data_IF_404236908901
#
_entry.id   IF_404236908901
#
_cell.length_a   1.000
_cell.length_b   1.000
_cell.length_c   1.000
_cell.angle_alpha   90.00
_cell.angle_beta   90.00
_cell.angle_gamma   90.00
#
_symmetry.space_group_name_H-M   'P 1'
#
loop_
_entity.id
_entity.type
_entity.pdbx_description
1 polymer ?
#
# COMPACT_ATOMS: atom_id res chain seq x y z
N UNK A 1 -12.82 8.14 0.10
CA UNK A 1 -13.27 7.12 -1.12
C UNK A 1 -13.18 5.62 -1.00
N UNK A 2 -12.66 4.84 -0.52
CA UNK A 2 -11.77 3.47 -0.16
C UNK A 2 -13.01 2.98 0.12
N UNK A 3 -14.07 3.50 1.19
CA UNK A 3 -15.19 2.87 1.92
C UNK A 3 -16.21 2.27 0.63
N UNK A 4 -15.75 2.94 -0.55
CA UNK A 4 -17.04 2.69 -1.68
C UNK A 4 -16.42 1.61 -2.90
N UNK A 5 -15.05 1.31 -2.25
CA UNK A 5 -14.63 0.12 -3.04
C UNK A 5 -14.82 -0.84 -2.66
N UNK A 6 -16.20 -1.60 -2.51
CA UNK A 6 -16.82 -2.87 -2.18
C UNK A 6 -16.38 -4.12 -3.25
N UNK A 7 -16.34 -3.80 -4.47
CA UNK A 7 -16.31 -4.79 -5.59
C UNK A 7 -14.47 -4.57 -6.04
N UNK A 8 -14.16 -5.88 -6.67
CA UNK A 8 -12.42 -5.77 -7.14
C UNK A 8 -12.31 -4.76 -7.65
N UNK A 9 -11.69 -3.82 -7.09
CA UNK A 9 -10.99 -2.26 -7.98
C UNK A 9 -9.69 -2.18 -8.30
N UNK A 10 -9.17 -1.79 -9.23
CA UNK A 10 -7.84 -1.55 -9.26
C UNK A 10 -7.79 0.19 -9.26
N UNK A 11 -6.75 0.64 -8.02
CA UNK A 11 -6.70 2.35 -8.65
C UNK A 11 -5.66 2.49 -8.89
N UNK A 12 -5.40 3.41 -9.99
CA UNK A 12 -4.04 3.65 -10.58
C UNK A 12 -3.74 4.61 -10.58
N UNK A 13 -2.51 4.85 -11.25
CA UNK A 13 -1.84 6.25 -11.61
C UNK A 13 -1.87 7.21 -10.29
N UNK A 14 -1.11 6.82 -9.23
CA UNK A 14 -0.85 7.94 -8.34
C UNK A 14 0.49 9.17 -8.25
N UNK A 15 -0.48 10.34 -7.68
CA UNK A 15 0.64 11.36 -7.47
C UNK A 15 1.78 11.27 -7.29
N UNK A 16 3.24 11.77 -8.04
CA UNK A 16 4.51 11.63 -7.50
C UNK A 16 4.86 11.85 -6.09
N UNK A 17 3.80 13.04 -5.46
CA UNK A 17 4.01 13.22 -4.38
C UNK A 17 3.97 12.15 -2.69
N UNK A 18 3.14 11.22 -3.12
CA UNK A 18 2.52 9.93 -2.54
C UNK A 18 2.93 8.53 -3.34
N UNK A 19 3.77 8.95 -3.76
CA UNK A 19 4.83 7.43 -4.39
C UNK A 19 6.06 7.90 -4.71
N UNK A 20 6.85 8.46 -3.16
CA UNK A 20 8.20 8.49 -2.92
C UNK A 20 9.37 7.25 -3.92
N UNK A 21 8.88 5.77 -3.73
CA UNK A 21 9.90 5.30 -4.33
C UNK A 21 9.60 4.57 -5.82
N UNK A 22 8.42 5.13 -6.53
CA UNK A 22 7.75 4.66 -7.39
C UNK A 22 8.20 5.19 -8.90
N UNK A 23 8.73 4.77 -9.77
CA UNK A 23 9.23 5.27 -11.35
C UNK A 23 7.74 6.30 -11.80
N UNK A 24 8.27 7.55 -12.03
CA UNK A 24 7.15 7.88 -12.68
C UNK A 24 6.84 7.54 -14.32
N UNK A 25 5.68 8.33 -14.91
CA UNK A 25 5.07 7.29 -15.83
C UNK A 25 6.07 8.19 -16.93
N UNK A 26 6.35 8.01 -18.11
CA UNK A 26 6.98 8.66 -19.31
C UNK A 26 6.54 9.64 -20.05
N UNK A 27 4.82 9.47 -19.72
CA UNK A 27 3.81 10.05 -21.10
C UNK A 27 3.04 11.13 -20.02
N UNK A 28 3.33 11.18 -18.85
CA UNK A 28 2.82 12.66 -17.72
C UNK A 28 3.10 11.67 -16.50
N UNK A 29 4.69 12.59 -16.04
CA UNK A 29 5.33 12.38 -14.62
C UNK A 29 4.99 13.34 -14.14
N UNK A 30 3.48 13.55 -13.62
CA UNK A 30 2.80 13.81 -12.32
C UNK A 30 2.32 12.53 -11.91
N UNK A 31 2.31 11.66 -12.37
CA UNK A 31 1.95 10.39 -12.21
C UNK A 31 3.27 9.53 -12.17
N UNK A 32 2.57 8.11 -11.28
CA UNK A 32 3.49 7.76 -10.90
C UNK A 32 3.01 5.91 -11.10
N UNK A 33 3.52 4.82 -12.06
CA UNK A 33 3.66 3.36 -12.33
C UNK A 33 3.53 2.70 -11.00
N UNK A 34 1.78 3.00 -10.47
CA UNK A 34 1.67 2.53 -9.41
C UNK A 34 -0.30 1.99 -9.16
N UNK A 35 -0.22 0.74 -8.74
CA UNK A 35 -2.02 0.52 -8.61
C UNK A 35 -1.83 0.21 -7.29
N UNK A 36 -3.30 0.21 -6.62
CA UNK A 36 -3.54 0.38 -5.44
C UNK A 36 -4.52 -1.08 -6.13
N UNK A 37 -4.92 -2.09 -5.41
CA UNK A 37 -5.93 -3.38 -5.29
C UNK A 37 -6.97 -3.43 -4.06
N UNK A 38 -8.33 -2.69 -4.31
CA UNK A 38 -9.44 -2.47 -3.27
C UNK A 38 -9.87 -3.63 -3.39
N UNK A 39 -10.41 -4.10 -2.52
CA UNK A 39 -11.77 -5.41 -2.28
C UNK A 39 -12.68 -4.80 -0.61
N UNK A 40 -13.79 -5.05 -0.54
CA UNK A 40 -14.70 -4.71 0.60
C UNK A 40 -13.96 -3.35 1.76
N UNK A 41 -13.72 -2.15 0.71
CA UNK A 41 -13.15 -1.13 1.09
C UNK A 41 -12.05 -0.85 2.05
N UNK A 42 -10.94 -2.47 1.49
CA UNK A 42 -9.83 -2.63 2.00
C UNK A 42 -8.84 -2.36 1.17
N UNK A 43 -7.61 -2.03 1.11
CA UNK A 43 -6.40 -2.21 0.54
C UNK A 43 -5.91 -3.56 1.14
N UNK A 44 -5.86 -4.21 -0.22
CA UNK A 44 -5.53 -5.67 -0.66
C UNK A 44 -4.25 -6.28 -0.79
N UNK A 45 -3.80 -5.10 -2.23
CA UNK A 45 -2.18 -4.85 -2.48
C UNK A 45 -2.11 -3.89 -2.76
N UNK A 46 -0.31 -3.47 -3.31
CA UNK A 46 -0.13 -2.43 -3.39
C UNK A 46 0.84 -2.14 -3.99
N UNK A 47 0.93 -2.07 -5.52
CA UNK A 47 2.51 -2.68 -6.35
C UNK A 47 2.91 -1.25 -7.20
N UNK A 48 4.03 -1.28 -7.53
CA UNK A 48 4.61 0.02 -8.16
C UNK A 48 6.07 -0.76 -8.96
N UNK A 49 6.23 0.33 -10.31
CA UNK A 49 7.51 -0.56 -10.99
C UNK A 49 8.40 0.40 -10.37
N UNK A 50 9.45 -0.33 -9.21
CA UNK A 50 10.71 0.41 -9.00
C UNK A 50 10.93 1.67 -9.55
N UNK A 51 11.58 2.72 -8.58
CA UNK A 51 12.18 3.75 -9.03
C UNK A 51 13.85 3.53 -8.91
N UNK A 52 14.43 3.23 -9.81
CA UNK A 52 15.94 2.55 -9.68
C UNK A 52 17.32 3.71 -10.57
N UNK A 53 16.53 5.10 -10.45
CA UNK A 53 17.89 6.61 -10.72
C UNK A 53 18.03 6.74 -9.68
N UNK A 54 19.25 7.10 -9.40
CA UNK A 54 19.60 6.92 -7.89
C UNK A 54 19.02 8.18 -7.55
N UNK A 55 19.01 8.83 -9.02
CA UNK A 55 19.38 10.89 -8.89
C UNK A 55 18.12 11.28 -8.98
N UNK A 56 16.82 11.02 -9.41
CA UNK A 56 15.67 10.89 -9.43
C UNK A 56 15.26 10.46 -7.54
N UNK A 57 15.60 9.13 -7.38
CA UNK A 57 15.21 9.21 -5.85
C UNK A 57 15.79 9.97 -4.82
N UNK A 58 17.38 10.66 -4.75
CA UNK A 58 17.48 11.54 -4.22
C UNK A 58 16.49 12.72 -4.17
N UNK A 59 16.25 13.45 -4.75
CA UNK A 59 15.86 14.27 -5.44
C UNK A 59 14.13 14.37 -4.44
N UNK A 60 13.54 12.84 -4.54
CA UNK A 60 12.70 12.27 -4.01
C UNK A 60 12.51 12.39 -2.56
N UNK A 61 13.71 11.91 -1.87
CA UNK A 61 13.73 11.95 -0.63
C UNK A 61 14.30 13.45 0.01
N UNK A 62 14.51 14.28 -0.64
CA UNK A 62 14.43 15.50 -0.46
C UNK A 62 13.48 16.39 -0.36
N UNK A 63 12.44 15.88 -1.32
CA UNK A 63 10.99 16.58 -1.04
C UNK A 63 10.45 15.89 0.17
N UNK A 64 10.48 14.88 0.56
CA UNK A 64 9.91 14.01 1.94
C UNK A 64 10.48 14.58 3.05
N UNK A 65 11.61 14.97 3.03
CA UNK A 65 12.32 15.33 3.77
C UNK A 65 11.48 17.28 4.64
N UNK A 66 11.34 17.95 3.31
CA UNK A 66 10.88 19.48 3.53
C UNK A 66 9.09 18.87 3.52
N UNK A 67 8.57 18.10 3.35
CA UNK A 67 7.57 17.30 3.86
C UNK A 67 7.32 17.34 5.41
N UNK A 68 8.49 16.76 5.50
CA UNK A 68 8.64 16.28 7.23
C UNK A 68 9.20 17.25 7.85
N UNK A 69 9.95 18.61 6.90
CA UNK A 69 10.05 19.45 8.37
C UNK A 69 8.75 20.56 8.23
N UNK A 70 7.36 20.46 7.88
CA UNK A 70 6.41 21.22 7.75
C UNK A 70 5.36 20.12 8.64
N UNK A 71 5.68 19.02 9.36
CA UNK A 71 4.67 18.01 10.20
C UNK A 71 3.94 17.30 9.75
N UNK A 72 4.58 17.09 8.24
CA UNK A 72 3.87 15.61 7.99
C UNK A 72 4.91 14.56 8.52
N UNK A 73 4.01 13.62 9.51
CA UNK A 73 4.27 12.27 10.25
C UNK A 73 4.95 11.50 9.99
N UNK A 74 4.08 11.52 8.23
CA UNK A 74 4.40 10.15 7.34
C UNK A 74 5.15 10.00 6.11
N UNK A 75 5.97 11.44 6.28
CA UNK A 75 6.89 11.88 5.25
C UNK A 75 8.55 10.68 5.56
N UNK A 76 9.38 10.39 4.77
CA UNK A 76 10.70 9.61 4.84
C UNK A 76 11.70 10.53 5.13
N UNK A 77 12.54 10.07 5.86
CA UNK A 77 13.98 10.68 5.74
C UNK A 77 14.69 10.50 4.76
N UNK A 78 15.79 10.69 4.30
CA UNK A 78 16.97 10.19 3.27
C UNK A 78 17.71 9.05 3.23
N UNK A 79 17.37 8.01 3.03
CA UNK A 79 18.01 6.76 3.06
C UNK A 79 19.70 6.48 2.44
N UNK A 80 20.58 7.09 2.86
CA UNK A 80 21.70 7.05 2.25
C UNK A 80 22.59 5.08 1.74
N UNK A 81 21.88 4.76 2.54
CA UNK A 81 22.59 3.22 2.06
C UNK A 81 21.74 2.71 1.50
N UNK A 82 19.93 3.00 1.05
CA UNK A 82 19.44 2.68 -0.12
C UNK A 82 19.78 3.72 -1.60
N UNK A 83 20.39 4.50 -1.00
CA UNK A 83 20.91 5.89 -2.29
C UNK A 83 22.29 4.70 -2.92
N UNK A 84 22.99 4.01 -1.98
CA UNK A 84 24.38 3.10 -2.71
C UNK A 84 23.91 2.03 -2.97
N UNK A 85 23.22 1.51 -2.60
CA UNK A 85 22.59 0.44 -3.22
C UNK A 85 22.14 0.61 -4.80
N UNK A 86 21.45 1.26 -4.94
CA UNK A 86 20.89 2.10 -6.15
C UNK A 86 21.94 2.60 -7.63
N UNK A 87 23.41 3.21 -6.62
CA UNK A 87 24.12 3.47 -7.45
C UNK A 87 24.91 2.71 -7.69
N UNK A 88 25.01 1.21 -7.06
CA UNK A 88 25.74 0.16 -7.37
C UNK A 88 24.84 -0.66 -8.74
N UNK A 89 23.56 -0.40 -9.29
CA UNK A 89 22.60 -0.70 -10.26
C UNK A 89 21.23 -1.70 -9.33
N UNK A 90 20.44 -1.40 -10.07
CA UNK A 90 19.33 -2.11 -9.67
C UNK A 90 18.74 -1.98 -11.13
N UNK A 91 18.16 -3.16 -11.30
CA UNK A 91 17.94 -3.73 -12.97
C UNK A 91 16.01 -3.25 -12.86
N UNK A 92 15.86 -3.08 -14.14
CA UNK A 92 14.79 -2.60 -14.06
C UNK A 92 13.29 -3.67 -13.17
N UNK A 93 12.33 -3.46 -12.07
CA UNK A 93 11.88 -4.30 -11.39
C UNK A 93 10.83 -4.02 -11.09
N UNK A 94 9.70 -4.68 -11.23
CA UNK A 94 8.31 -4.24 -10.27
C UNK A 94 8.24 -4.86 -9.18
N UNK A 95 7.58 -4.49 -8.04
CA UNK A 95 7.05 -5.26 -6.59
C UNK A 95 5.84 -5.27 -6.44
N UNK A 96 5.11 -5.90 -5.90
CA UNK A 96 4.43 -6.01 -5.40
C UNK A 96 3.64 -6.63 -3.75
N UNK A 97 3.07 -6.18 -2.78
CA UNK A 97 3.01 -6.47 -1.83
C UNK A 97 1.73 -6.61 -1.46
N UNK A 98 0.94 -8.12 -1.02
CA UNK A 98 -0.34 -8.21 -0.63
C UNK A 98 -0.40 -8.49 0.87
N UNK A 99 -1.56 -8.03 1.59
CA UNK A 99 -2.29 -8.42 2.57
C UNK A 99 -2.85 -9.08 2.86
N UNK A 100 -1.50 -10.72 3.19
CA UNK A 100 -1.94 -11.78 3.26
C UNK A 100 -3.35 -11.93 4.32
N UNK A 101 -3.15 -11.54 5.59
CA UNK A 101 -3.96 -11.20 6.65
C UNK A 101 -5.05 -10.65 6.91
N UNK A 102 -5.37 -9.50 5.79
CA UNK A 102 -6.80 -8.91 4.93
C UNK A 102 -7.39 -10.52 3.71
N UNK A 103 -6.78 -10.58 3.05
CA UNK A 103 -7.17 -11.88 1.77
C UNK A 103 -7.74 -12.60 3.15
N UNK A 104 -7.09 -13.61 3.90
CA UNK A 104 -7.61 -14.52 5.09
C UNK A 104 -9.01 -14.40 5.44
N UNK A 105 -8.99 -12.54 5.92
CA UNK A 105 -10.25 -12.25 6.44
C UNK A 105 -11.18 -12.34 5.64
N UNK A 106 -11.02 -12.41 4.16
CA UNK A 106 -12.27 -12.05 3.13
C UNK A 106 -12.59 -13.24 3.10
N UNK A 107 -11.81 -14.15 2.41
CA UNK A 107 -11.88 -16.11 2.29
C UNK A 107 -12.71 -16.45 3.61
N UNK A 108 -12.01 -16.43 4.82
CA UNK A 108 -13.43 -16.87 6.21
C UNK A 108 -14.31 -16.44 6.58
N UNK A 109 -14.78 -14.86 5.83
CA UNK A 109 -15.38 -14.06 6.13
C UNK A 109 -15.66 -13.54 7.58
N UNK A 110 -14.07 -13.24 8.22
CA UNK A 110 -13.93 -12.61 9.37
C UNK A 110 -13.56 -11.40 9.11
N UNK A 111 -14.32 -10.53 10.75
CA UNK A 111 -14.66 -9.04 10.55
C UNK A 111 -13.27 -8.35 11.08
N UNK A 112 -12.59 -9.01 11.92
CA UNK A 112 -11.37 -8.72 12.73
C UNK A 112 -9.90 -9.61 12.61
N UNK A 113 -8.83 -8.47 12.08
CA UNK A 113 -7.50 -9.55 11.66
C UNK A 113 -7.00 -10.22 12.97
N UNK A 114 -7.23 -10.18 14.02
CA UNK A 114 -6.70 -11.16 15.46
C UNK A 114 -7.73 -12.54 14.92
N UNK A 115 -9.00 -12.61 14.20
CA UNK A 115 -9.51 -14.00 13.75
C UNK A 115 -8.84 -14.78 12.99
N UNK A 116 -7.87 -14.00 12.30
CA UNK A 116 -6.69 -14.57 11.56
C UNK A 116 -5.41 -14.60 11.73
N UNK A 117 -5.01 -14.46 12.45
CA UNK A 117 -3.92 -14.21 13.33
C UNK A 117 -3.59 -15.34 14.29
N UNK A 118 -2.35 -16.28 13.93
CA UNK A 118 -1.89 -17.75 14.83
C UNK A 118 -1.66 -17.10 16.29
N UNK A 119 -0.98 -15.73 16.26
CA UNK A 119 -0.53 -14.99 17.43
C UNK A 119 -0.71 -13.59 17.84
N UNK A 120 -1.91 -13.70 18.02
CA UNK A 120 -2.40 -11.76 17.89
C UNK A 120 -1.95 -11.30 18.80
N UNK A 121 -1.09 -9.85 18.88
CA UNK A 121 -0.67 -8.79 19.95
C UNK A 121 -2.01 -8.52 20.73
N UNK A 122 -2.31 -8.67 21.77
CA UNK A 122 -3.25 -8.42 22.74
C UNK A 122 -2.75 -7.60 23.69
N UNK A 123 -3.55 -6.51 24.45
CA UNK A 123 -3.56 -6.02 25.45
C UNK A 123 -2.93 -6.41 26.93
N UNK A 124 -2.36 -6.37 27.53
CA UNK A 124 -1.65 -7.09 29.16
C UNK A 124 -2.98 -6.73 29.78
N UNK A 125 -4.02 -8.46 30.27
CA UNK A 125 -4.68 -8.09 31.77
C UNK A 125 -4.32 -7.34 32.61
N UNK A 126 -2.74 -7.02 33.12
CA UNK A 126 -2.54 -6.22 34.10
C UNK A 126 -2.01 -4.84 33.97
N UNK A 127 -2.46 -4.01 32.95
CA UNK A 127 -1.95 -3.24 32.70
C UNK A 127 -2.88 -1.92 33.54
N UNK A 128 -4.18 -2.55 33.55
CA UNK A 128 -4.72 -0.88 34.04
C UNK A 128 -5.03 -0.30 35.32
N UNK A 129 -4.27 -0.91 36.11
CA UNK A 129 -3.98 -0.09 37.37
C UNK A 129 -3.02 1.02 37.89
N UNK A 130 -2.07 1.44 36.72
CA UNK A 130 -1.40 2.97 36.96
C UNK A 130 -1.08 3.56 35.63
N UNK A 131 -1.90 3.84 35.00
CA UNK A 131 -1.80 5.11 33.94
C UNK A 131 -3.55 6.11 33.70
N UNK A 132 -3.89 6.30 34.65
CA UNK A 132 -5.16 7.36 34.72
C UNK A 132 -4.56 8.71 34.27
N UNK A 133 -4.08 8.94 33.70
CA UNK A 133 -4.11 10.45 32.79
C UNK A 133 -3.93 11.19 31.37
N UNK A 134 -3.87 11.15 30.68
CA UNK A 134 -4.32 11.77 29.44
C UNK A 134 -3.86 11.05 28.06
N UNK A 135 -4.85 10.47 27.23
CA UNK A 135 -5.19 10.67 26.16
C UNK A 135 -6.61 9.74 25.91
N UNK A 136 -7.45 10.43 25.69
CA UNK A 136 -8.65 10.21 25.16
C UNK A 136 -8.56 9.48 23.74
N UNK A 137 -8.38 8.12 23.81
CA UNK A 137 -8.65 7.41 22.50
C UNK A 137 -9.84 7.73 21.83
N UNK A 138 -9.78 8.11 20.43
CA UNK A 138 -10.97 8.07 19.70
C UNK A 138 -11.43 6.55 20.04
N UNK A 139 -13.27 6.61 20.21
CA UNK A 139 -13.74 5.32 19.91
C UNK A 139 -12.97 4.29 18.62
N UNK A 140 -12.97 3.15 19.03
CA UNK A 140 -12.96 1.98 18.06
C UNK A 140 -14.08 1.95 17.27
N UNK A 141 -14.32 2.24 15.66
CA UNK A 141 -15.69 2.24 15.34
C UNK A 141 -15.54 0.88 15.09
N UNK A 142 -16.53 0.03 15.69
CA UNK A 142 -17.23 -0.92 15.64
C UNK A 142 -17.03 -1.33 13.60
N UNK A 143 -15.91 -2.30 13.21
CA UNK A 143 -15.84 -2.69 11.98
C UNK A 143 -16.90 -3.54 11.73
N UNK A 144 -17.71 -2.54 10.55
CA UNK A 144 -18.32 -2.90 9.65
C UNK A 144 -18.56 -4.58 9.41
N UNK A 145 -19.20 -5.59 9.06
CA UNK A 145 -19.43 -6.74 8.83
C UNK A 145 -19.24 -6.89 6.88
N UNK A 146 -18.64 -8.19 6.85
CA UNK A 146 -18.00 -7.73 5.60
C UNK A 146 -19.15 -8.02 4.89
N UNK A 147 -19.46 -7.65 3.86
CA UNK A 147 -20.16 -7.67 2.96
C UNK A 147 -19.95 -8.56 1.83
N UNK A 148 -21.23 -9.71 1.40
CA UNK A 148 -20.82 -10.78 0.75
C UNK A 148 -20.03 -10.07 -0.63
N UNK A 149 -19.51 -10.49 -1.30
CA UNK A 149 -18.56 -9.89 -2.42
C UNK A 149 -19.64 -10.94 -3.69
N UNK A 150 -20.09 -10.86 -4.36
CA UNK A 150 -20.89 -11.47 -5.76
C UNK A 150 -19.30 -11.62 -6.70
N UNK A 151 -18.60 -12.71 -6.61
CA UNK A 151 -17.83 -13.07 -7.42
C UNK A 151 -17.91 -13.44 -8.78
N UNK A 152 -19.34 -13.54 -9.03
CA UNK A 152 -20.30 -14.42 -10.56
C UNK A 152 -20.40 -12.82 -10.93
N UNK A 153 -20.19 -11.56 -10.37
CA UNK A 153 -20.58 -10.27 -11.39
C UNK A 153 -18.93 -9.59 -11.57
N UNK A 154 -17.75 -10.10 -11.27
CA UNK A 154 -16.53 -9.48 -11.42
C UNK A 154 -15.93 -9.31 -12.70
N UNK A 155 -16.53 -8.25 -13.33
CA UNK A 155 -15.75 -8.50 -15.05
C UNK A 155 -14.58 -8.30 -14.79
N UNK A 156 -13.66 -9.40 -15.20
CA UNK A 156 -12.44 -10.13 -15.70
C UNK A 156 -12.26 -8.98 -16.65
N UNK A 157 -12.05 -7.80 -16.96
CA UNK A 157 -11.05 -7.61 -17.77
C UNK A 157 -9.85 -7.87 -18.41
N UNK A 158 -9.35 -8.18 -19.60
CA UNK A 158 -8.17 -8.66 -19.64
C UNK A 158 -6.81 -7.31 -19.42
N UNK A 159 -6.08 -7.41 -18.35
CA UNK A 159 -5.42 -6.23 -17.73
C UNK A 159 -4.50 -6.22 -19.14
N UNK A 160 -4.08 -7.02 -20.34
CA UNK A 160 -3.17 -6.85 -21.38
C UNK A 160 -4.13 -7.82 -22.13
N UNK A 161 -4.51 -6.68 -23.81
CA UNK A 161 -4.69 -6.80 -24.70
C UNK A 161 -3.33 -7.26 -25.42
N UNK A 162 -2.31 -6.98 -25.27
CA UNK A 162 -0.94 -7.40 -25.89
C UNK A 162 -0.12 -8.52 -25.19
N UNK A 163 -0.53 -9.44 -24.65
CA UNK A 163 0.70 -10.40 -24.25
C UNK A 163 2.12 -10.62 -25.38
N UNK A 164 2.87 -9.81 -24.26
CA UNK A 164 4.14 -10.32 -24.79
C UNK A 164 4.43 -11.47 -25.65
N UNK A 165 4.08 -12.05 -27.03
CA UNK A 165 4.99 -12.84 -27.64
C UNK A 165 6.16 -13.17 -27.21
N UNK A 166 6.60 -14.41 -26.70
CA UNK A 166 7.43 -14.46 -25.75
C UNK A 166 8.74 -15.50 -26.94
N UNK A 167 8.08 -15.54 -28.15
CA UNK A 167 8.68 -16.32 -29.16
C UNK A 167 9.79 -15.89 -30.16
N UNK A 168 10.21 -14.28 -29.50
CA UNK A 168 10.49 -13.72 -30.04
C UNK A 168 12.10 -12.74 -29.70
N UNK A 169 12.52 -14.19 -28.27
CA UNK A 169 13.64 -13.50 -28.15
C UNK A 169 14.66 -14.64 -27.96
#
# INVERSE_FOLDING_TARGET
>A
AEEHLIQPTFVMDHPIEISPLTKKKPENPEYTERFEFFMNGWEMANAYSELNDPIDQRERFKAQEELLAQGDDEANTTDEDFLNALEIGMPPTGGIGFGIDRMCMLLTNSAAIRDVLLFPTMKSMGADKKASKTSEAAPVEAEKPVEKIDFSKVKVEPLFEEMVDFDTF
#
